data_IF_036339893484
#
_entry.id   IF_036339893484
#
_cell.length_a   1.000
_cell.length_b   1.000
_cell.length_c   1.000
_cell.angle_alpha   90.00
_cell.angle_beta   90.00
_cell.angle_gamma   90.00
#
_symmetry.space_group_name_H-M   'P 1'
#
loop_
_entity.id
_entity.type
_entity.pdbx_description
1 polymer ?
#
# COMPACT_ATOMS: atom_id res chain seq x y z
N UNK A 1 17.57 20.17 29.29
CA UNK A 1 18.01 21.16 28.71
C UNK A 1 18.28 22.55 29.58
N UNK A 2 19.16 23.18 30.34
CA UNK A 2 19.77 23.50 31.64
C UNK A 2 18.59 25.08 31.17
N UNK A 3 17.82 24.91 32.28
CA UNK A 3 17.14 26.47 32.24
C UNK A 3 18.36 27.14 32.73
N UNK A 4 18.43 28.37 32.25
CA UNK A 4 19.54 29.55 33.07
C UNK A 4 18.85 30.60 33.79
N UNK A 5 19.16 30.72 35.05
CA UNK A 5 18.22 31.99 35.73
C UNK A 5 18.62 32.95 34.93
N UNK A 6 17.52 33.94 34.54
CA UNK A 6 18.00 35.76 34.24
C UNK A 6 18.69 36.91 35.22
N UNK A 7 19.44 37.41 34.60
CA UNK A 7 19.95 38.52 35.55
C UNK A 7 19.29 39.36 36.20
N UNK A 8 19.55 39.79 37.50
CA UNK A 8 18.50 40.82 38.42
C UNK A 8 18.93 42.02 38.27
N UNK A 9 17.86 42.41 37.27
CA UNK A 9 18.00 44.15 37.74
C UNK A 9 17.31 44.98 38.98
N UNK A 10 18.34 44.25 39.79
CA UNK A 10 18.34 45.70 40.88
C UNK A 10 17.93 46.75 40.76
N UNK A 11 17.07 47.58 39.58
CA UNK A 11 17.15 49.34 39.77
C UNK A 11 16.53 49.60 41.03
N UNK A 12 17.46 50.39 41.53
CA UNK A 12 17.27 51.04 42.56
C UNK A 12 15.72 51.68 42.66
N UNK A 13 14.91 52.34 43.60
CA UNK A 13 13.54 52.98 43.58
C UNK A 13 14.02 54.32 44.02
N UNK A 14 13.53 54.99 43.40
CA UNK A 14 13.81 56.74 43.13
C UNK A 14 12.70 57.26 44.35
N UNK A 15 13.31 57.77 44.95
CA UNK A 15 11.57 58.43 45.99
C UNK A 15 10.92 59.55 45.19
N UNK A 16 9.76 59.06 45.42
CA UNK A 16 8.45 59.46 44.53
C UNK A 16 8.05 60.82 45.47
N UNK A 17 7.90 61.73 44.18
CA UNK A 17 6.59 63.10 44.70
C UNK A 17 5.92 62.59 43.56
N UNK A 18 4.70 63.26 44.06
CA UNK A 18 3.38 62.64 43.42
C UNK A 18 3.28 62.67 41.39
N UNK A 19 3.99 63.53 41.28
CA UNK A 19 4.34 63.58 39.63
C UNK A 19 4.93 62.73 39.36
N UNK A 20 5.96 62.16 39.80
CA UNK A 20 6.95 60.82 39.37
C UNK A 20 5.92 59.68 39.66
N UNK A 21 5.09 59.43 41.04
CA UNK A 21 4.50 57.91 40.49
C UNK A 21 3.80 57.87 39.03
N UNK A 22 3.14 59.16 38.61
CA UNK A 22 2.44 58.98 36.99
C UNK A 22 3.55 58.53 36.00
N UNK A 23 4.44 58.93 35.96
CA UNK A 23 5.58 58.25 35.33
C UNK A 23 5.85 56.96 35.43
N UNK A 24 6.11 56.89 36.36
CA UNK A 24 6.20 55.37 36.96
C UNK A 24 5.46 54.36 36.43
N UNK A 25 4.27 54.63 36.59
CA UNK A 25 2.72 53.89 36.10
C UNK A 25 2.88 53.51 34.50
N UNK A 26 3.49 55.13 33.98
CA UNK A 26 3.68 54.86 32.29
C UNK A 26 4.52 54.15 32.11
N UNK A 27 5.71 53.83 32.62
CA UNK A 27 6.81 53.20 31.99
C UNK A 27 6.74 51.49 32.79
N UNK A 28 6.07 51.00 33.47
CA UNK A 28 5.61 50.19 34.24
C UNK A 28 4.43 49.13 33.52
N UNK A 29 3.82 50.52 32.37
CA UNK A 29 2.49 50.13 31.66
C UNK A 29 3.15 49.85 30.31
N UNK A 30 4.13 50.13 29.45
CA UNK A 30 4.69 50.36 28.68
C UNK A 30 5.80 48.94 28.67
N UNK A 31 6.15 48.78 29.70
CA UNK A 31 7.17 47.15 30.22
C UNK A 31 6.26 46.41 30.17
N UNK A 32 5.42 46.28 30.64
CA UNK A 32 4.18 45.09 31.16
C UNK A 32 3.51 44.80 29.49
N UNK A 33 3.18 46.01 28.70
CA UNK A 33 2.64 45.85 27.48
C UNK A 33 3.55 45.59 26.04
N UNK A 34 5.14 45.64 26.18
CA UNK A 34 6.00 44.83 25.57
C UNK A 34 6.65 43.44 25.97
N UNK A 35 6.23 43.13 27.24
CA UNK A 35 6.18 41.50 27.78
C UNK A 35 6.03 40.65 26.73
N UNK A 36 7.09 39.79 26.34
CA UNK A 36 6.71 38.93 25.19
C UNK A 36 6.42 37.16 25.86
N UNK A 37 6.62 37.24 27.22
CA UNK A 37 6.27 35.82 28.36
C UNK A 37 4.73 36.13 28.40
N UNK A 38 4.16 37.28 28.13
CA UNK A 38 2.71 37.49 28.51
C UNK A 38 1.98 36.58 27.56
N UNK A 39 2.31 35.92 26.36
CA UNK A 39 1.46 35.41 25.73
C UNK A 39 1.80 33.77 26.26
N UNK A 40 -0.11 33.01 26.06
CA UNK A 40 0.64 31.25 26.25
C UNK A 40 1.45 30.66 25.90
N UNK A 41 2.43 30.12 25.88
CA UNK A 41 3.36 29.37 24.94
C UNK A 41 2.64 28.04 24.02
N UNK A 42 2.79 27.95 22.38
CA UNK A 42 2.08 27.38 21.64
C UNK A 42 2.49 25.74 22.05
N UNK A 43 1.62 24.69 22.12
CA UNK A 43 1.50 23.55 22.28
C UNK A 43 1.73 23.07 21.43
N UNK A 44 3.07 21.75 21.27
CA UNK A 44 2.88 21.31 20.08
C UNK A 44 1.77 19.89 20.43
N UNK A 45 1.26 19.24 19.64
CA UNK A 45 0.78 18.36 19.30
C UNK A 45 1.00 17.00 18.94
N UNK A 46 1.54 15.86 19.02
CA UNK A 46 2.54 15.05 18.39
C UNK A 46 1.21 13.65 18.41
N UNK A 47 0.75 13.36 16.91
CA UNK A 47 -0.20 12.39 16.59
C UNK A 47 0.59 11.44 16.28
N UNK A 48 0.75 10.16 16.63
CA UNK A 48 1.03 8.13 16.14
C UNK A 48 -0.02 7.52 15.74
N UNK A 49 -1.07 7.74 15.87
CA UNK A 49 -2.46 7.36 15.81
C UNK A 49 -2.57 6.05 14.15
N UNK A 50 -1.73 4.68 14.53
CA UNK A 50 -1.55 4.15 12.95
C UNK A 50 -2.90 3.72 12.36
N UNK A 51 -4.17 3.45 13.59
CA UNK A 51 -5.13 2.89 13.13
C UNK A 51 -4.84 1.35 14.05
N UNK A 52 -5.92 0.35 13.07
CA UNK A 52 -6.17 -0.54 14.27
C UNK A 52 -5.73 -1.59 12.73
N UNK A 53 -4.78 -2.57 12.85
CA UNK A 53 -4.39 -3.18 12.10
C UNK A 53 -5.88 -4.16 11.08
N UNK A 54 -6.25 -3.65 9.88
CA UNK A 54 -7.56 -3.78 9.65
C UNK A 54 -6.84 -4.97 8.18
N UNK A 55 -7.58 -6.41 8.37
CA UNK A 55 -7.24 -6.89 7.03
C UNK A 55 -8.09 -6.66 5.87
N UNK A 56 -7.89 -5.89 4.59
CA UNK A 56 -8.63 -6.00 3.66
C UNK A 56 -9.16 -7.57 3.19
N UNK A 57 -10.90 -6.88 3.86
CA UNK A 57 -11.69 -8.15 3.98
C UNK A 57 -11.93 -9.28 2.17
N UNK A 58 -11.42 -8.60 1.00
CA UNK A 58 -11.21 -8.87 -0.26
C UNK A 58 -10.79 -8.05 -1.11
N UNK A 59 -9.59 -8.32 -1.75
CA UNK A 59 -9.49 -7.47 -2.95
C UNK A 59 -10.30 -8.54 -4.43
N UNK A 60 -10.33 -7.51 -5.40
CA UNK A 60 -10.96 -8.09 -6.37
C UNK A 60 -9.60 -8.47 -7.20
N UNK A 61 -10.15 -9.97 -8.18
CA UNK A 61 -9.16 -10.32 -8.54
C UNK A 61 -8.88 -9.84 -10.12
N UNK A 62 -7.86 -9.34 -10.68
CA UNK A 62 -7.68 -8.78 -12.04
C UNK A 62 -7.61 -9.85 -13.07
N UNK A 63 -9.05 -10.22 -13.25
CA UNK A 63 -9.60 -11.37 -14.58
C UNK A 63 -9.44 -10.35 -15.32
N UNK A 64 -7.99 -11.33 -16.40
CA UNK A 64 -7.79 -11.38 -17.71
C UNK A 64 -9.27 -11.90 -18.40
N UNK A 65 -9.51 -11.06 -18.68
CA UNK A 65 -11.23 -11.87 -19.57
C UNK A 65 -10.41 -12.68 -20.67
N UNK A 66 -9.56 -13.56 -20.74
CA UNK A 66 -9.16 -14.44 -21.92
C UNK A 66 -10.32 -15.27 -21.89
N UNK A 67 -11.66 -14.49 -22.92
CA UNK A 67 -12.65 -15.30 -23.36
C UNK A 67 -12.42 -15.71 -24.63
N UNK A 68 -12.13 -16.85 -24.81
CA UNK A 68 -12.18 -17.54 -26.12
C UNK A 68 -11.47 -17.05 -27.21
N UNK A 69 -10.20 -16.76 -27.32
CA UNK A 69 -9.55 -16.45 -28.47
C UNK A 69 -9.40 -17.74 -29.24
N UNK A 70 -9.51 -18.64 -30.16
CA UNK A 70 -9.58 -19.97 -31.29
C UNK A 70 -8.23 -20.09 -30.98
N UNK A 71 -8.05 -22.06 -29.82
CA UNK A 71 -7.14 -21.95 -29.67
C UNK A 71 -6.15 -22.50 -30.26
N UNK A 72 -5.52 -21.73 -31.62
CA UNK A 72 -4.67 -22.20 -32.80
C UNK A 72 -3.69 -22.26 -32.21
N UNK A 73 -2.79 -23.26 -32.11
CA UNK A 73 -1.53 -23.78 -31.78
C UNK A 73 -0.70 -24.07 -32.84
N UNK A 74 -0.87 -23.58 -34.17
CA UNK A 74 -0.24 -23.95 -34.90
C UNK A 74 1.39 -23.38 -35.38
N UNK A 75 1.58 -22.76 -34.30
CA UNK A 75 2.99 -21.87 -33.71
C UNK A 75 4.20 -22.65 -32.82
N UNK A 76 3.53 -24.06 -32.55
CA UNK A 76 4.52 -24.67 -32.28
C UNK A 76 5.14 -25.10 -32.94
N UNK A 77 4.70 -25.69 -34.63
CA UNK A 77 5.23 -26.35 -35.14
C UNK A 77 6.77 -25.52 -35.44
N UNK A 78 6.80 -24.36 -35.55
CA UNK A 78 7.48 -23.53 -35.81
C UNK A 78 9.15 -23.50 -34.67
N UNK A 79 8.58 -23.76 -33.26
CA UNK A 79 9.61 -23.85 -32.75
C UNK A 79 10.51 -24.99 -32.20
N UNK A 80 10.47 -25.64 -33.57
CA UNK A 80 11.53 -26.60 -33.70
C UNK A 80 11.43 -28.06 -32.73
N UNK A 81 12.18 -29.38 -33.17
CA UNK A 81 11.87 -30.35 -32.83
C UNK A 81 11.83 -31.11 -31.58
N UNK A 82 12.28 -30.26 -30.18
CA UNK A 82 11.55 -30.04 -28.78
C UNK A 82 10.37 -30.10 -28.80
N UNK A 83 9.40 -29.42 -29.81
CA UNK A 83 8.35 -29.20 -29.35
C UNK A 83 7.24 -30.35 -30.15
N UNK A 84 7.78 -31.01 -31.48
CA UNK A 84 7.02 -31.79 -31.21
C UNK A 84 6.17 -32.66 -31.37
N UNK A 85 6.04 -33.23 -29.78
CA UNK A 85 5.05 -34.06 -28.98
C UNK A 85 4.01 -32.68 -28.95
N UNK A 86 4.36 -31.81 -28.74
CA UNK A 86 3.16 -30.90 -27.99
C UNK A 86 2.18 -29.95 -29.36
N UNK A 87 3.07 -30.24 -30.88
CA UNK A 87 2.83 -29.64 -31.98
C UNK A 87 1.92 -31.07 -32.40
N UNK A 88 2.39 -31.68 -32.59
CA UNK A 88 1.29 -33.11 -32.52
C UNK A 88 0.09 -33.54 -31.88
N UNK A 89 0.36 -32.79 -30.09
CA UNK A 89 -1.06 -32.79 -29.55
C UNK A 89 -2.27 -31.72 -29.60
N UNK A 90 -1.65 -30.54 -30.16
CA UNK A 90 -2.55 -29.47 -30.05
C UNK A 90 -2.44 -28.69 -31.58
N UNK A 91 -1.63 -29.05 -32.53
CA UNK A 91 -1.46 -29.02 -34.03
C UNK A 91 -3.38 -29.70 -34.86
N UNK A 92 -3.98 -28.71 -35.44
CA UNK A 92 -5.03 -28.53 -35.67
C UNK A 92 -5.69 -30.54 -36.92
N UNK A 93 -4.55 -31.26 -37.13
CA UNK A 93 -4.09 -32.71 -37.47
C UNK A 93 -4.60 -33.35 -36.05
N UNK A 94 -6.11 -33.46 -35.53
CA UNK A 94 -6.49 -34.82 -34.59
C UNK A 94 -6.37 -35.83 -35.80
N UNK A 95 -5.86 -37.17 -35.22
CA UNK A 95 -6.24 -38.44 -36.24
C UNK A 95 -7.64 -38.61 -36.59
N UNK A 96 -7.85 -38.06 -37.61
CA UNK A 96 -9.29 -38.26 -38.50
C UNK A 96 -8.69 -39.90 -38.56
N UNK A 97 -8.97 -40.36 -37.53
CA UNK A 97 -9.27 -41.57 -37.32
C UNK A 97 -9.84 -42.63 -38.50
N UNK A 98 -9.18 -43.43 -39.40
CA UNK A 98 -10.00 -43.99 -40.35
C UNK A 98 -11.34 -44.85 -39.41
N UNK A 99 -12.37 -44.40 -40.34
CA UNK A 99 -13.52 -44.79 -39.99
C UNK A 99 -13.67 -46.56 -40.03
N UNK A 100 -12.98 -47.02 -39.55
CA UNK A 100 -12.97 -48.65 -39.52
C UNK A 100 -12.68 -49.12 -38.01
N UNK A 101 -12.28 -48.72 -36.98
CA UNK A 101 -12.39 -49.24 -35.78
C UNK A 101 -14.18 -48.72 -34.80
N UNK A 102 -14.41 -49.75 -35.46
CA UNK A 102 -15.99 -49.46 -34.65
C UNK A 102 -15.67 -49.68 -33.33
N UNK A 103 -16.08 -48.71 -32.42
CA UNK A 103 -15.70 -49.30 -30.65
C UNK A 103 -16.51 -50.48 -30.41
N UNK A 104 -17.32 -51.31 -31.15
CA UNK A 104 -17.72 -52.25 -30.88
C UNK A 104 -16.60 -53.14 -30.40
N UNK A 105 -15.56 -53.16 -31.58
CA UNK A 105 -14.52 -54.09 -31.34
C UNK A 105 -13.35 -54.26 -30.53
N UNK A 106 -13.18 -52.94 -30.25
CA UNK A 106 -12.20 -52.87 -29.08
C UNK A 106 -12.70 -53.60 -27.74
N UNK A 107 -13.90 -53.36 -27.43
CA UNK A 107 -14.68 -53.26 -26.67
C UNK A 107 -14.66 -55.18 -26.27
N UNK A 108 -14.69 -55.89 -27.17
CA UNK A 108 -14.77 -57.56 -27.42
C UNK A 108 -13.65 -57.63 -27.03
N UNK A 109 -12.73 -57.38 -27.60
CA UNK A 109 -11.14 -57.45 -27.60
C UNK A 109 -10.74 -57.43 -25.80
N UNK A 110 -11.01 -56.25 -25.66
CA UNK A 110 -11.02 -56.93 -23.64
C UNK A 110 -11.31 -57.48 -22.71
N UNK A 111 -13.15 -58.03 -23.48
CA UNK A 111 -13.53 -58.40 -22.88
C UNK A 111 -12.62 -60.65 -22.94
N UNK A 112 -12.24 -60.66 -24.12
CA UNK A 112 -11.14 -62.26 -24.29
C UNK A 112 -10.53 -62.24 -23.16
N UNK A 113 -9.49 -61.15 -22.80
CA UNK A 113 -8.29 -61.27 -22.36
C UNK A 113 -8.28 -61.34 -20.99
N UNK A 114 -9.91 -61.19 -20.25
CA UNK A 114 -9.69 -60.90 -18.67
C UNK A 114 -10.65 -62.18 -17.94
N UNK A 115 -10.40 -63.43 -18.48
CA UNK A 115 -11.32 -64.44 -17.57
C UNK A 115 -10.91 -65.50 -17.97
N UNK A 116 -10.16 -65.87 -17.25
CA UNK A 116 -9.60 -67.51 -16.84
C UNK A 116 -8.93 -67.04 -15.48
#
# INVERSE_FOLDING_TARGET
>A
MVQKAPPNHHLVPPTACKGDMAVMIEVKKDEADHDRDGFPYDTLHVYGYEGPESLAESLSSLGTSSTGSNLDYDFLNDWGPRFRTLAELYGVDGPELPSILDRDLLIHKFAVFDGS
#
